data_IF_066438558360
#
_entry.id   IF_066438558360
#
_cell.length_a   1.000
_cell.length_b   1.000
_cell.length_c   1.000
_cell.angle_alpha   90.00
_cell.angle_beta   90.00
_cell.angle_gamma   90.00
#
_symmetry.space_group_name_H-M   'P 1'
#
loop_
_entity.id
_entity.type
_entity.pdbx_description
1 polymer ?
#
# COMPACT_ATOMS: atom_id res chain seq x y z
N UNK A 1 15.89 -27.41 -29.28
CA UNK A 1 14.67 -27.63 -29.24
C UNK A 1 13.93 -26.76 -28.38
N UNK A 2 13.48 -25.94 -28.18
CA UNK A 2 12.72 -25.45 -27.38
C UNK A 2 11.28 -25.84 -26.83
N UNK A 3 11.06 -26.52 -25.73
CA UNK A 3 9.97 -26.84 -25.07
C UNK A 3 9.31 -25.38 -24.14
N UNK A 4 9.07 -24.59 -25.14
CA UNK A 4 7.37 -24.11 -24.28
C UNK A 4 6.86 -24.49 -23.25
N UNK A 5 6.71 -25.00 -22.38
CA UNK A 5 5.64 -26.05 -21.67
C UNK A 5 5.17 -24.67 -21.06
N UNK A 6 3.82 -24.37 -21.43
CA UNK A 6 2.47 -23.77 -21.29
C UNK A 6 2.41 -23.97 -20.04
N UNK A 7 2.64 -23.48 -18.79
CA UNK A 7 2.24 -23.68 -18.00
C UNK A 7 0.92 -22.68 -17.34
N UNK A 8 0.31 -23.52 -18.12
CA UNK A 8 -1.23 -22.79 -17.77
C UNK A 8 -1.95 -23.44 -16.43
N UNK A 9 -1.58 -23.17 -15.57
CA UNK A 9 -1.99 -23.96 -14.20
C UNK A 9 -3.46 -23.44 -14.45
N UNK A 10 -4.43 -24.17 -15.09
CA UNK A 10 -6.07 -24.38 -14.65
C UNK A 10 -6.73 -23.58 -13.39
N UNK A 11 -7.44 -22.89 -13.42
CA UNK A 11 -8.46 -22.63 -12.39
C UNK A 11 -9.34 -24.23 -11.79
N UNK A 12 -9.61 -24.27 -10.96
CA UNK A 12 -10.31 -25.28 -10.35
C UNK A 12 -11.97 -24.84 -10.53
N UNK A 13 -12.63 -25.46 -11.53
CA UNK A 13 -14.19 -25.40 -12.23
C UNK A 13 -14.91 -25.47 -10.41
N UNK A 14 -14.79 -27.11 -10.18
CA UNK A 14 -15.52 -26.97 -8.93
C UNK A 14 -15.28 -26.02 -7.85
N UNK A 15 -14.10 -25.57 -7.39
CA UNK A 15 -13.82 -24.70 -6.55
C UNK A 15 -14.37 -23.20 -6.55
N UNK A 16 -13.98 -22.84 -8.64
CA UNK A 16 -14.99 -21.60 -8.90
C UNK A 16 -16.28 -21.62 -8.76
N UNK A 17 -16.70 -22.77 -9.29
CA UNK A 17 -18.38 -22.92 -9.50
C UNK A 17 -19.54 -22.79 -7.87
N UNK A 18 -18.33 -23.56 -6.62
CA UNK A 18 -19.30 -23.75 -5.53
C UNK A 18 -18.53 -23.63 -4.35
N UNK A 19 -17.38 -22.41 -4.56
CA UNK A 19 -16.58 -22.39 -3.50
C UNK A 19 -15.91 -23.58 -2.86
N UNK A 20 -16.54 -25.09 -3.40
CA UNK A 20 -16.22 -25.99 -2.48
C UNK A 20 -15.23 -27.03 -3.09
N UNK A 21 -13.85 -27.71 -2.76
CA UNK A 21 -13.39 -28.75 -3.95
C UNK A 21 -12.91 -29.62 -2.82
N UNK A 22 -13.56 -31.24 -3.40
CA UNK A 22 -13.60 -32.14 -2.34
C UNK A 22 -12.08 -32.78 -2.41
N UNK A 23 -11.05 -31.81 -2.74
CA UNK A 23 -9.63 -32.47 -3.46
C UNK A 23 -8.73 -31.64 -2.27
N UNK A 24 -9.72 -30.46 -1.86
CA UNK A 24 -8.94 -29.45 -0.61
C UNK A 24 -7.55 -28.82 -1.16
N UNK A 25 -6.91 -28.79 -0.01
CA UNK A 25 -5.26 -28.51 -0.53
C UNK A 25 -4.76 -29.30 -1.24
N UNK A 26 -5.02 -30.74 -1.54
CA UNK A 26 -4.24 -31.54 -2.50
C UNK A 26 -4.95 -31.12 -4.13
N UNK A 27 -5.42 -30.44 -4.34
CA UNK A 27 -6.11 -30.21 -5.69
C UNK A 27 -4.61 -29.48 -6.42
N UNK A 28 -4.97 -30.32 -7.78
CA UNK A 28 -4.12 -29.33 -8.82
C UNK A 28 -3.92 -28.29 -9.46
N UNK A 29 -5.26 -27.89 -9.56
CA UNK A 29 -5.77 -26.52 -9.66
C UNK A 29 -5.99 -25.59 -8.98
N UNK A 30 -5.73 -24.27 -9.25
CA UNK A 30 -5.77 -22.96 -8.48
C UNK A 30 -7.38 -22.54 -8.08
N UNK A 31 -7.17 -22.60 -6.95
CA UNK A 31 -8.30 -22.17 -6.04
C UNK A 31 -8.54 -20.83 -5.64
N UNK A 32 -9.21 -20.05 -6.88
CA UNK A 32 -8.52 -18.53 -6.68
C UNK A 32 -10.27 -18.10 -5.68
N UNK A 33 -10.03 -18.24 -4.39
CA UNK A 33 -10.62 -17.29 -3.73
C UNK A 33 -10.23 -15.88 -3.29
N UNK A 34 -10.76 -15.01 -4.05
CA UNK A 34 -10.10 -13.37 -3.84
C UNK A 34 -10.17 -13.21 -2.08
N UNK A 35 -8.83 -13.61 -2.01
CA UNK A 35 -9.00 -13.19 -0.61
C UNK A 35 -7.86 -11.79 -0.62
N UNK A 36 -9.18 -10.86 -0.50
CA UNK A 36 -8.61 -9.26 -0.19
C UNK A 36 -8.10 -9.06 1.49
N UNK A 37 -7.13 -10.09 1.76
CA UNK A 37 -6.30 -9.92 2.93
C UNK A 37 -5.19 -10.32 2.91
N UNK A 38 -4.51 -9.76 2.16
CA UNK A 38 -3.31 -9.27 1.72
C UNK A 38 -3.20 -7.67 2.34
N UNK A 39 -2.32 -7.40 2.85
CA UNK A 39 -2.01 -6.08 3.03
C UNK A 39 -1.27 -5.59 1.80
N UNK A 40 -1.86 -5.40 0.38
CA UNK A 40 -0.87 -5.13 -0.38
C UNK A 40 -0.73 -3.50 -0.52
N UNK A 41 0.20 -2.82 -0.39
CA UNK A 41 0.77 -1.83 0.16
C UNK A 41 -0.40 -0.30 -1.14
N UNK A 42 -0.66 -0.78 -1.61
CA UNK A 42 -2.07 0.31 -2.42
C UNK A 42 -3.58 0.50 -1.75
N UNK A 43 -3.65 1.48 -0.89
CA UNK A 43 -4.68 3.01 -1.35
C UNK A 43 -6.47 2.10 -0.55
N UNK A 44 -6.30 2.20 0.29
CA UNK A 44 -7.75 2.59 0.62
C UNK A 44 -7.17 3.55 1.25
N UNK A 45 -8.51 4.99 0.96
CA UNK A 45 -7.97 6.75 1.57
C UNK A 45 -7.16 6.56 3.20
N UNK A 46 -6.14 6.38 3.08
CA UNK A 46 -5.37 7.43 3.74
C UNK A 46 -5.29 8.66 4.42
N UNK A 47 -6.84 9.35 4.35
CA UNK A 47 -6.08 11.01 4.81
C UNK A 47 -6.25 11.30 6.00
N UNK A 48 -5.16 10.24 6.95
CA UNK A 48 -4.07 10.40 7.64
C UNK A 48 -2.90 11.10 7.82
N UNK A 49 -2.62 12.17 8.26
CA UNK A 49 -1.07 12.33 8.49
C UNK A 49 -0.19 11.63 9.15
N UNK A 50 0.89 10.56 8.73
CA UNK A 50 1.69 9.69 9.14
C UNK A 50 2.71 10.33 10.65
N UNK A 51 2.34 10.96 10.64
CA UNK A 51 3.12 12.11 11.93
C UNK A 51 2.31 11.81 13.38
N UNK A 52 1.08 12.26 12.68
CA UNK A 52 0.23 12.46 14.35
C UNK A 52 -0.60 10.83 14.15
N UNK A 53 -1.43 10.63 12.98
CA UNK A 53 -2.23 9.39 12.96
C UNK A 53 -3.71 9.77 13.15
N UNK A 54 -3.70 11.08 12.50
CA UNK A 54 -5.15 11.38 12.73
C UNK A 54 -5.39 11.73 10.84
N UNK A 55 -6.59 12.68 11.16
CA UNK A 55 -6.79 13.25 9.27
C UNK A 55 -6.14 14.46 9.26
N UNK A 56 -6.06 14.53 7.52
CA UNK A 56 -4.90 15.74 7.69
C UNK A 56 -5.22 17.41 7.73
N UNK A 57 -4.65 18.03 8.93
CA UNK A 57 -4.96 19.32 9.23
C UNK A 57 -4.45 20.31 8.41
N UNK A 58 -5.00 21.21 7.27
CA UNK A 58 -3.79 21.97 6.60
C UNK A 58 -2.58 21.28 5.75
N UNK A 59 -3.31 20.38 4.84
CA UNK A 59 -2.39 19.55 4.20
C UNK A 59 -1.29 20.24 3.34
N UNK A 60 0.35 20.20 3.62
CA UNK A 60 1.32 20.16 3.11
C UNK A 60 1.89 19.32 2.19
N UNK A 61 2.32 19.34 1.18
CA UNK A 61 3.73 18.51 0.67
C UNK A 61 5.10 19.12 0.63
N UNK A 62 6.17 17.85 1.16
CA UNK A 62 7.25 18.30 1.34
C UNK A 62 7.62 18.33 -0.06
N UNK A 63 9.42 18.79 -0.41
CA UNK A 63 10.41 18.12 -1.40
C UNK A 63 10.36 16.87 -2.04
N UNK A 64 10.51 16.32 -0.94
CA UNK A 64 10.28 14.35 -1.52
C UNK A 64 8.96 14.13 -1.28
N UNK A 65 8.17 14.77 -1.92
CA UNK A 65 6.85 14.47 -2.12
C UNK A 65 6.06 13.48 -0.55
N UNK A 66 6.53 13.80 0.36
CA UNK A 66 5.37 13.39 1.23
C UNK A 66 4.46 13.88 1.89
N UNK A 67 3.41 13.85 2.64
CA UNK A 67 2.72 14.58 2.90
C UNK A 67 2.32 14.40 4.37
N UNK A 68 1.90 15.66 5.31
CA UNK A 68 2.01 15.87 6.55
C UNK A 68 0.59 17.20 6.79
N UNK A 69 0.86 17.43 7.98
CA UNK A 69 -0.29 18.50 8.59
C UNK A 69 0.79 19.29 8.67
N UNK A 70 0.29 21.20 8.49
CA UNK A 70 1.74 21.88 8.73
C UNK A 70 2.06 21.89 9.81
N UNK A 71 1.25 22.06 10.80
CA UNK A 71 1.78 21.78 12.28
C UNK A 71 3.06 20.58 12.26
N UNK A 72 2.53 19.37 12.08
CA UNK A 72 2.96 18.35 12.19
C UNK A 72 4.19 18.59 11.20
N UNK A 73 4.60 19.02 10.25
CA UNK A 73 5.55 19.11 9.36
C UNK A 73 6.29 20.13 10.27
N UNK A 74 6.09 21.51 10.79
CA UNK A 74 6.92 22.14 11.61
C UNK A 74 7.42 21.50 13.20
N UNK A 75 6.96 21.08 13.38
CA UNK A 75 7.13 19.99 14.69
C UNK A 75 8.45 19.26 14.45
N UNK A 76 8.05 18.02 13.40
CA UNK A 76 8.94 17.59 12.70
C UNK A 76 10.37 18.20 12.70
N UNK A 77 10.47 19.51 11.73
CA UNK A 77 11.46 20.33 11.63
C UNK A 77 12.20 20.80 12.50
N UNK A 78 11.35 21.32 13.53
CA UNK A 78 12.31 21.83 14.69
C UNK A 78 13.15 20.23 15.85
N UNK A 79 12.48 19.44 15.23
CA UNK A 79 12.99 18.41 15.99
C UNK A 79 14.27 17.58 14.87
N UNK A 80 14.22 17.45 13.98
CA UNK A 80 14.86 16.92 13.00
C UNK A 80 14.67 17.65 11.69
N UNK A 81 15.44 18.56 10.77
CA UNK A 81 15.17 18.96 10.14
C UNK A 81 15.11 17.85 8.30
N UNK A 82 14.71 16.75 8.95
CA UNK A 82 14.35 15.45 7.67
C UNK A 82 13.28 15.22 7.87
N UNK A 83 12.80 14.83 6.58
CA UNK A 83 11.21 14.42 6.56
C UNK A 83 11.18 12.86 7.09
N UNK A 84 10.04 12.91 8.08
CA UNK A 84 9.53 11.51 8.56
C UNK A 84 9.67 10.42 8.29
N UNK A 85 9.17 10.40 6.92
CA UNK A 85 8.88 9.26 6.31
C UNK A 85 10.04 9.07 5.49
N UNK A 86 10.92 9.37 4.65
CA UNK A 86 11.95 8.67 3.82
C UNK A 86 13.69 9.47 4.56
N UNK A 87 13.34 10.28 5.70
CA UNK A 87 14.33 10.84 5.90
C UNK A 87 15.49 11.77 5.58
N UNK A 88 14.65 12.07 3.97
CA UNK A 88 15.78 13.29 3.22
C UNK A 88 15.62 14.53 3.76
N UNK A 89 16.94 15.37 3.66
CA UNK A 89 16.77 17.36 4.07
C UNK A 89 15.04 17.47 3.51
N UNK A 90 14.20 18.15 4.66
CA UNK A 90 13.15 18.61 3.79
C UNK A 90 13.36 20.45 3.57
N UNK A 91 14.98 21.02 4.21
CA UNK A 91 15.22 22.09 3.87
C UNK A 91 14.20 23.71 4.25
N UNK A 92 13.47 22.90 5.02
CA UNK A 92 11.88 23.99 5.83
C UNK A 92 11.00 24.20 4.59
N UNK A 93 11.12 23.59 3.27
CA UNK A 93 10.41 23.88 2.12
C UNK A 93 8.98 22.61 1.96
N UNK A 94 7.78 23.76 2.66
CA UNK A 94 6.73 22.81 2.97
C UNK A 94 5.82 23.93 1.75
N UNK A 95 5.06 23.17 1.00
CA UNK A 95 3.87 23.58 -0.22
C UNK A 95 2.86 23.53 0.47
N UNK A 96 1.40 24.06 1.04
CA UNK A 96 0.41 23.61 1.50
C UNK A 96 -0.43 23.34 0.05
N UNK A 97 -1.27 22.22 -0.08
CA UNK A 97 -2.30 21.61 -0.71
C UNK A 97 -3.34 22.43 -0.07
N UNK A 98 -3.84 23.42 -0.90
CA UNK A 98 -5.06 24.21 -0.78
C UNK A 98 -5.87 23.35 -2.47
#
# INVERSE_FOLDING_TARGET
>A
MSKTIDHNKGICKQYKETGYCSYGDSCVFLHERYFEDTPTPHQENTDTCIYCKKQYFEKIVTLCNHNFCLNCAIKQFKDNERCFICKKFTYGQFKPLF
#
